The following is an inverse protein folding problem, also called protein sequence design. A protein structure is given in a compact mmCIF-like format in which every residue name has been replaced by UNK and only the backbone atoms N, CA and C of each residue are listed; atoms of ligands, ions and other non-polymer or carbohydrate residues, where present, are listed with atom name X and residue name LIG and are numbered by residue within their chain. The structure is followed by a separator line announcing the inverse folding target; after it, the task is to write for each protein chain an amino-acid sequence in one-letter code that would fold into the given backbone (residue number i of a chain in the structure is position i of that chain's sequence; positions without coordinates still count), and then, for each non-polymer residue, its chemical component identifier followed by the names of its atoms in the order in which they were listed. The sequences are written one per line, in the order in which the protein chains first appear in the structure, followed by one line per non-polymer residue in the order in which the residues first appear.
data_IF_592287130582
#
_entry.id   IF_592287130582
#
_cell.length_a   1.000
_cell.length_b   1.000
_cell.length_c   1.000
_cell.angle_alpha   90.00
_cell.angle_beta   90.00
_cell.angle_gamma   90.00
#
_symmetry.space_group_name_H-M   'P 1'
#
loop_
_entity.id
_entity.type
_entity.pdbx_description
1 polymer ?
#
# COMPACT_ATOMS: atom_id res chain seq x y z
N UNK A 1 -40.96 52.17 27.19
CA UNK A 1 -40.20 52.53 28.17
C UNK A 1 -39.09 51.76 27.37
N UNK A 2 -37.95 52.63 26.40
CA UNK A 2 -37.07 53.36 26.54
C UNK A 2 -35.99 53.45 25.86
N UNK A 3 -35.35 54.01 25.25
CA UNK A 3 -33.90 54.55 24.84
C UNK A 3 -33.03 53.71 24.35
N UNK A 4 -32.62 53.83 23.06
CA UNK A 4 -31.60 54.51 22.43
C UNK A 4 -30.06 54.21 22.32
N UNK A 5 -29.18 54.39 22.13
CA UNK A 5 -28.76 55.31 20.76
C UNK A 5 -27.64 54.74 20.40
N UNK A 6 -27.19 55.00 18.80
CA UNK A 6 -26.41 55.34 18.29
C UNK A 6 -24.92 56.30 18.69
N UNK A 7 -24.40 55.23 18.13
CA UNK A 7 -22.90 55.78 17.49
C UNK A 7 -22.16 55.37 15.94
N UNK A 8 -22.86 55.90 15.04
CA UNK A 8 -21.77 55.90 13.80
C UNK A 8 -20.04 56.24 14.57
N UNK A 9 -19.97 55.74 13.93
CA UNK A 9 -17.96 55.99 13.69
C UNK A 9 -17.77 55.91 12.48
N UNK A 10 -16.74 56.80 11.91
CA UNK A 10 -17.10 57.63 10.36
C UNK A 10 -15.21 56.80 10.29
N UNK A 11 -14.96 56.40 9.44
CA UNK A 11 -13.49 56.17 8.58
C UNK A 11 -13.08 57.57 8.09
N UNK A 12 -11.61 57.36 8.95
CA UNK A 12 -10.61 58.47 7.76
C UNK A 12 -10.23 57.73 6.45
N UNK A 13 -10.30 59.04 6.04
CA UNK A 13 -9.96 58.99 4.42
C UNK A 13 -8.51 59.28 5.16
N UNK A 14 -7.30 58.37 4.19
CA UNK A 14 -5.98 58.73 4.20
C UNK A 14 -5.40 58.78 2.64
N UNK A 15 -5.64 59.55 2.14
CA UNK A 15 -4.39 60.42 1.11
C UNK A 15 -3.74 59.88 0.50
N UNK A 16 -3.33 59.22 -0.69
CA UNK A 16 -2.67 59.06 -1.89
C UNK A 16 -1.38 60.25 -1.55
N UNK A 17 -0.47 59.25 -1.78
CA UNK A 17 1.39 60.05 -1.58
C UNK A 17 2.04 58.82 -2.41
N UNK A 18 1.86 59.97 -3.52
CA UNK A 18 3.06 59.49 -4.24
C UNK A 18 4.58 59.49 -3.77
N UNK A 19 5.08 58.20 -3.43
CA UNK A 19 6.81 58.13 -3.67
C UNK A 19 6.65 56.81 -5.12
N UNK A 20 7.40 58.50 -6.25
CA UNK A 20 7.92 57.67 -7.15
C UNK A 20 9.18 57.55 -6.90
N UNK A 21 9.46 56.51 -6.32
CA UNK A 21 11.36 56.28 -6.39
C UNK A 21 11.10 55.38 -7.63
N UNK A 22 11.68 56.14 -8.00
CA UNK A 22 12.43 55.53 -9.67
C UNK A 22 14.38 55.40 -8.98
N UNK A 23 14.14 53.95 -8.81
CA UNK A 23 15.71 53.35 -8.58
C UNK A 23 15.41 52.46 -10.05
N UNK A 24 16.20 53.65 -10.90
CA UNK A 24 16.79 52.52 -12.07
C UNK A 24 17.75 51.57 -11.96
N UNK A 25 17.84 50.45 -11.36
CA UNK A 25 18.99 49.70 -11.43
C UNK A 25 19.18 49.17 -12.66
N UNK A 26 20.32 49.35 -13.19
CA UNK A 26 20.98 48.97 -14.82
C UNK A 26 21.37 47.85 -14.54
N UNK A 27 20.83 46.75 -15.28
CA UNK A 27 21.30 45.21 -14.92
C UNK A 27 22.22 45.63 -16.28
N UNK A 28 23.54 46.05 -15.71
CA UNK A 28 24.86 45.54 -16.89
C UNK A 28 25.03 43.79 -16.88
N UNK A 29 24.87 43.31 -17.71
CA UNK A 29 25.07 42.48 -18.72
C UNK A 29 25.70 40.96 -17.45
N UNK A 30 25.38 40.23 -16.82
CA UNK A 30 25.76 38.62 -16.25
C UNK A 30 24.52 37.78 -16.44
N UNK A 31 24.78 37.39 -17.43
CA UNK A 31 23.68 36.21 -17.82
C UNK A 31 24.13 35.17 -17.06
N UNK A 32 23.25 35.03 -16.00
CA UNK A 32 23.15 34.02 -15.29
C UNK A 32 22.58 32.69 -15.91
N UNK A 33 23.29 31.57 -17.13
CA UNK A 33 23.13 30.31 -17.31
C UNK A 33 22.34 29.77 -16.05
N UNK A 34 20.89 29.56 -15.62
CA UNK A 34 20.76 28.68 -14.67
C UNK A 34 19.99 27.66 -15.46
N UNK A 35 21.46 26.54 -15.36
CA UNK A 35 21.72 25.25 -15.70
C UNK A 35 20.54 24.44 -15.27
N UNK A 36 19.39 23.99 -15.69
CA UNK A 36 17.93 23.30 -15.01
C UNK A 36 18.69 22.29 -14.99
N UNK A 37 19.54 21.42 -13.97
CA UNK A 37 19.52 20.45 -13.74
C UNK A 37 18.71 19.65 -13.50
N UNK A 38 18.07 18.85 -14.51
CA UNK A 38 17.19 17.68 -14.27
C UNK A 38 17.66 16.90 -14.24
N UNK A 39 17.41 16.36 -12.63
CA UNK A 39 17.81 15.18 -11.89
C UNK A 39 16.92 14.15 -12.36
N UNK A 40 17.25 12.98 -13.10
CA UNK A 40 16.32 11.82 -13.57
C UNK A 40 16.20 11.22 -12.03
N UNK A 41 14.45 11.52 -11.89
CA UNK A 41 13.81 10.81 -10.68
C UNK A 41 13.55 9.47 -11.34
N UNK A 42 14.62 8.58 -11.00
CA UNK A 42 14.67 7.09 -10.96
C UNK A 42 13.36 6.61 -10.27
N UNK A 43 12.14 6.45 -10.89
CA UNK A 43 11.10 5.54 -10.44
C UNK A 43 11.94 4.55 -10.25
N UNK A 44 11.67 3.85 -8.80
CA UNK A 44 11.70 2.77 -8.46
C UNK A 44 10.52 1.56 -9.02
N UNK A 45 11.13 1.21 -9.82
CA UNK A 45 9.69 0.23 -10.82
C UNK A 45 10.17 -0.81 -9.27
N UNK A 46 8.89 -1.43 -9.02
CA UNK A 46 8.32 -2.07 -8.20
C UNK A 46 8.33 -3.43 -9.13
N UNK A 47 9.03 -3.82 -8.65
CA UNK A 47 9.77 -5.24 -9.54
C UNK A 47 8.20 -6.49 -9.57
N UNK A 48 7.61 -6.13 -10.31
CA UNK A 48 6.57 -6.92 -10.67
C UNK A 48 6.94 -8.62 -10.84
N UNK A 49 6.52 -9.48 -9.96
CA UNK A 49 6.29 -10.67 -10.06
C UNK A 49 6.39 -11.61 -11.68
N UNK A 50 6.75 -12.77 -11.84
CA UNK A 50 6.61 -13.42 -12.99
C UNK A 50 5.91 -14.67 -11.88
N UNK A 51 4.39 -14.37 -12.96
CA UNK A 51 3.41 -15.55 -12.43
C UNK A 51 3.83 -17.30 -12.65
N UNK A 52 4.58 -17.01 -14.20
CA UNK A 52 5.11 -18.57 -14.89
C UNK A 52 6.36 -19.29 -13.55
N UNK A 53 7.31 -17.99 -13.23
CA UNK A 53 8.14 -18.76 -12.48
C UNK A 53 7.72 -18.89 -10.72
N UNK A 54 6.38 -17.92 -10.60
CA UNK A 54 5.08 -18.45 -9.25
C UNK A 54 4.95 -19.61 -9.27
N UNK A 55 4.10 -20.05 -10.42
CA UNK A 55 3.66 -21.18 -10.65
C UNK A 55 4.59 -22.02 -10.04
N UNK A 56 5.91 -22.32 -10.59
CA UNK A 56 7.06 -23.55 -10.02
C UNK A 56 7.30 -23.16 -8.65
N UNK A 57 6.96 -22.05 -8.02
CA UNK A 57 7.02 -22.14 -6.14
C UNK A 57 5.63 -22.81 -5.75
N UNK A 58 4.48 -22.46 -6.68
CA UNK A 58 3.28 -22.89 -6.10
C UNK A 58 3.69 -24.73 -6.03
N UNK A 59 4.66 -25.15 -6.70
CA UNK A 59 4.42 -26.65 -6.49
C UNK A 59 4.78 -27.42 -5.03
N UNK A 60 5.39 -26.43 -4.56
CA UNK A 60 5.91 -26.33 -2.72
C UNK A 60 3.99 -26.41 -1.88
N UNK A 61 3.46 -25.52 -2.55
CA UNK A 61 1.79 -25.68 -2.22
C UNK A 61 1.04 -25.93 -2.50
N UNK A 62 0.84 -26.71 -3.70
CA UNK A 62 0.21 -27.42 -4.29
C UNK A 62 -0.27 -28.88 -3.71
N UNK A 63 0.71 -29.19 -2.86
CA UNK A 63 0.37 -30.60 -1.78
C UNK A 63 -0.89 -30.64 -0.93
N UNK A 64 -0.99 -29.12 -0.59
CA UNK A 64 -1.86 -28.93 0.45
C UNK A 64 -3.15 -27.93 -0.17
N UNK A 65 -2.59 -27.25 -1.35
CA UNK A 65 -3.77 -26.08 -1.67
C UNK A 65 -4.37 -26.18 -2.91
N UNK A 66 -4.92 -25.27 -2.95
CA UNK A 66 -5.51 -25.25 -5.07
C UNK A 66 -5.75 -24.15 -4.83
N UNK A 67 -5.03 -23.13 -6.18
CA UNK A 67 -5.22 -21.77 -6.37
C UNK A 67 -6.26 -21.83 -7.17
N UNK A 68 -6.67 -22.66 -8.33
CA UNK A 68 -7.88 -21.99 -9.42
C UNK A 68 -8.91 -22.68 -9.12
N UNK A 69 -9.33 -23.28 -8.17
CA UNK A 69 -10.98 -23.73 -7.69
C UNK A 69 -10.66 -23.50 -5.42
N UNK A 70 -11.99 -23.61 -5.52
CA UNK A 70 -12.64 -23.04 -3.98
C UNK A 70 -12.91 -24.31 -3.36
N UNK A 71 -12.20 -25.37 -4.22
CA UNK A 71 -12.48 -26.82 -3.40
C UNK A 71 -10.81 -27.09 -2.63
N UNK A 72 -11.33 -27.16 -1.10
CA UNK A 72 -10.72 -27.49 -0.35
C UNK A 72 -9.42 -28.91 -0.28
N UNK A 73 -8.08 -28.90 0.26
CA UNK A 73 -7.31 -30.37 0.27
C UNK A 73 -7.31 -30.06 1.85
N UNK A 74 -5.86 -30.00 2.13
CA UNK A 74 -5.01 -30.51 3.84
C UNK A 74 -5.51 -29.06 4.24
N UNK A 75 -5.05 -28.25 2.87
CA UNK A 75 -5.43 -26.38 3.27
C UNK A 75 -6.32 -26.01 2.74
N UNK A 76 -6.56 -24.55 3.03
CA UNK A 76 -7.82 -23.76 2.46
C UNK A 76 -7.17 -23.72 1.21
N UNK A 77 -8.53 -23.45 -0.16
CA UNK A 77 -8.51 -22.97 -1.32
C UNK A 77 -7.53 -21.89 -0.91
N UNK A 78 -6.99 -21.55 -2.20
CA UNK A 78 -6.18 -19.98 -2.40
C UNK A 78 -6.85 -19.45 -3.62
N UNK A 79 -8.09 -19.69 -4.33
CA UNK A 79 -8.48 -19.02 -5.15
C UNK A 79 -9.26 -17.80 -4.10
N UNK A 80 -9.56 -16.79 -5.03
CA UNK A 80 -9.98 -15.51 -4.62
C UNK A 80 -8.59 -15.04 -3.12
N UNK A 81 -7.98 -15.36 -2.78
CA UNK A 81 -6.95 -15.15 -1.69
C UNK A 81 -7.09 -14.15 -1.55
N UNK A 82 -6.96 -12.64 -2.17
CA UNK A 82 -6.54 -11.29 -1.54
C UNK A 82 -7.83 -11.01 -1.73
N UNK A 83 -7.61 -9.97 -0.68
CA UNK A 83 -9.31 -9.57 -0.07
C UNK A 83 -9.82 -9.88 0.86
N UNK A 84 -9.44 -11.39 0.87
CA UNK A 84 -10.14 -12.02 1.79
C UNK A 84 -9.80 -12.49 3.20
N UNK A 85 -10.24 -12.18 4.51
CA UNK A 85 -10.23 -12.30 5.73
C UNK A 85 -9.35 -13.37 6.03
N UNK A 86 -8.51 -13.20 7.46
CA UNK A 86 -7.56 -14.85 7.29
C UNK A 86 -9.05 -15.40 8.26
N UNK A 87 -8.77 -16.55 7.74
CA UNK A 87 -10.07 -17.61 8.37
C UNK A 87 -11.36 -18.49 8.50
N UNK A 88 -11.58 -17.22 6.93
CA UNK A 88 -12.87 -17.45 6.48
C UNK A 88 -13.23 -18.12 5.19
N UNK A 89 -12.23 -19.02 4.39
CA UNK A 89 -12.69 -19.58 3.14
C UNK A 89 -13.81 -20.95 3.88
N UNK A 90 -14.56 -21.10 3.25
CA UNK A 90 -15.91 -21.73 3.68
C UNK A 90 -15.49 -22.90 3.73
N UNK A 91 -16.13 -23.73 4.47
CA UNK A 91 -15.89 -25.10 4.63
C UNK A 91 -14.14 -25.80 4.98
N UNK A 92 -13.62 -25.15 5.37
CA UNK A 92 -12.66 -25.40 6.16
C UNK A 92 -12.07 -24.88 7.35
N UNK A 93 -11.45 -25.94 8.19
CA UNK A 93 -11.50 -26.10 9.74
C UNK A 93 -9.88 -25.50 10.17
N UNK A 94 -9.99 -24.14 10.42
CA UNK A 94 -9.37 -23.70 10.18
C UNK A 94 -8.90 -23.47 12.09
N UNK A 95 -7.13 -23.58 12.31
CA UNK A 95 -7.45 -23.10 13.41
C UNK A 95 -8.04 -22.16 14.79
N UNK A 96 -8.11 -22.46 15.77
CA UNK A 96 -7.87 -20.71 16.86
C UNK A 96 -7.53 -19.67 16.32
N UNK A 97 -6.22 -19.75 16.17
CA UNK A 97 -5.61 -19.12 16.16
C UNK A 97 -5.15 -18.10 15.11
N UNK A 98 -5.72 -18.63 13.88
CA UNK A 98 -6.05 -18.24 12.32
C UNK A 98 -7.80 -17.50 12.16
N UNK A 99 -8.38 -17.69 13.08
CA UNK A 99 -9.82 -17.20 13.31
C UNK A 99 -9.63 -16.16 14.02
N UNK A 100 -8.82 -16.30 14.70
CA UNK A 100 -8.62 -14.97 15.78
C UNK A 100 -7.66 -13.80 15.22
N UNK A 101 -6.45 -14.49 14.46
CA UNK A 101 -5.85 -13.39 13.61
C UNK A 101 -7.07 -12.68 12.55
N UNK A 102 -7.88 -13.21 12.06
CA UNK A 102 -8.91 -12.82 11.39
C UNK A 102 -9.96 -11.85 11.02
N UNK A 103 -10.38 -12.40 13.14
CA UNK A 103 -11.38 -11.03 13.63
C UNK A 103 -10.88 -9.94 14.06
N UNK A 104 -9.26 -10.03 14.15
CA UNK A 104 -8.42 -9.15 14.72
C UNK A 104 -7.75 -7.82 13.32
N UNK A 105 -8.69 -8.66 12.21
CA UNK A 105 -8.83 -7.34 11.31
C UNK A 105 -7.49 -7.76 10.02
N UNK A 106 -6.52 -9.21 10.28
CA UNK A 106 -5.89 -9.72 9.60
C UNK A 106 -6.77 -10.20 7.85
N UNK A 107 -6.49 -9.36 6.93
CA UNK A 107 -6.68 -9.61 5.78
C UNK A 107 -5.53 -9.58 4.94
N UNK A 108 -5.67 -11.24 3.67
CA UNK A 108 -4.95 -10.93 2.54
C UNK A 108 -4.74 -10.04 1.53
N UNK A 109 -3.88 -8.95 1.99
CA UNK A 109 -3.02 -8.73 0.95
C UNK A 109 -1.87 -8.60 0.64
N UNK A 110 -0.98 -7.74 -0.30
CA UNK A 110 0.25 -8.01 -0.95
C UNK A 110 1.34 -8.31 0.14
N UNK A 111 0.97 -7.21 1.29
CA UNK A 111 2.02 -7.02 2.22
C UNK A 111 1.69 -8.02 3.15
N UNK A 112 0.68 -8.78 3.70
CA UNK A 112 0.61 -9.39 4.74
C UNK A 112 0.83 -11.15 4.14
N UNK A 113 0.36 -11.32 3.10
CA UNK A 113 0.49 -12.37 2.39
C UNK A 113 2.22 -12.42 2.59
N UNK A 114 3.02 -11.39 2.40
CA UNK A 114 4.69 -11.53 1.85
C UNK A 114 5.07 -11.74 3.22
N UNK A 115 4.38 -11.02 4.63
CA UNK A 115 4.92 -11.47 5.60
C UNK A 115 4.40 -12.93 6.02
N UNK A 116 3.67 -13.73 5.96
CA UNK A 116 3.03 -14.72 6.08
C UNK A 116 3.79 -15.86 5.30
N UNK A 117 4.11 -15.66 4.19
CA UNK A 117 4.74 -16.91 3.59
C UNK A 117 6.07 -16.54 3.83
N UNK A 118 6.82 -15.52 4.07
CA UNK A 118 8.02 -15.53 4.56
C UNK A 118 8.25 -16.34 5.71
N UNK A 119 7.46 -16.31 6.95
CA UNK A 119 7.24 -16.77 8.35
C UNK A 119 5.85 -17.19 9.09
N UNK A 120 4.84 -18.11 8.37
CA UNK A 120 4.06 -18.48 8.89
C UNK A 120 3.64 -18.39 10.10
N UNK A 121 4.80 -18.93 11.11
CA UNK A 121 4.20 -18.99 12.58
C UNK A 121 4.53 -18.07 13.33
N UNK A 122 5.86 -16.90 12.63
CA UNK A 122 5.68 -15.98 13.19
C UNK A 122 4.70 -15.02 13.08
N UNK A 123 3.96 -14.66 11.68
CA UNK A 123 2.39 -13.71 11.34
C UNK A 123 1.42 -14.34 12.16
N UNK A 124 1.59 -15.41 12.57
CA UNK A 124 0.40 -16.22 12.91
C UNK A 124 0.79 -17.34 14.05
N UNK A 125 1.00 -16.73 15.20
CA UNK A 125 1.27 -17.59 16.01
C UNK A 125 0.55 -19.03 16.60
N UNK A 126 0.65 -20.18 16.34
CA UNK A 126 -0.38 -21.21 16.65
C UNK A 126 -0.85 -21.91 15.16
N UNK A 127 -0.54 -20.75 13.93
CA UNK A 127 -1.17 -21.74 12.80
C UNK A 127 -1.02 -23.02 12.92
N UNK A 128 -1.79 -23.73 12.46
CA UNK A 128 -2.00 -25.42 11.74
C UNK A 128 -0.53 -25.40 10.71
N UNK A 129 -0.70 -24.19 9.87
CA UNK A 129 0.13 -24.52 8.59
C UNK A 129 1.47 -25.44 8.99
N UNK A 130 1.80 -26.27 8.19
CA UNK A 130 3.32 -27.13 7.97
C UNK A 130 4.08 -26.27 7.44
N UNK A 131 4.90 -25.21 7.65
CA UNK A 131 5.52 -24.81 6.31
C UNK A 131 6.37 -23.58 6.87
N UNK A 132 7.85 -23.69 6.98
CA UNK A 132 8.80 -23.33 7.04
C UNK A 132 9.00 -21.63 6.59
N UNK A 133 8.11 -21.14 5.63
CA UNK A 133 8.20 -19.97 4.80
C UNK A 133 9.48 -20.01 3.85
N UNK A 134 9.02 -19.52 2.78
CA UNK A 134 10.31 -18.84 1.59
C UNK A 134 11.06 -17.87 1.97
N UNK A 135 12.27 -18.09 2.14
CA UNK A 135 13.59 -17.18 2.37
C UNK A 135 13.98 -16.20 1.25
N UNK A 136 13.81 -16.74 -0.13
CA UNK A 136 13.69 -15.69 -1.00
C UNK A 136 12.78 -14.68 -1.78
N UNK A 137 13.18 -13.35 -1.19
CA UNK A 137 11.69 -12.53 -1.30
C UNK A 137 11.49 -12.09 -3.29
N UNK A 138 12.37 -12.85 -4.08
CA UNK A 138 11.95 -12.96 -5.62
C UNK A 138 10.93 -14.38 -5.50
N UNK A 139 10.97 -15.33 -4.68
CA UNK A 139 10.07 -16.40 -4.67
C UNK A 139 8.88 -16.08 -4.43
N UNK A 140 8.62 -14.73 -3.44
CA UNK A 140 7.88 -14.77 -2.61
C UNK A 140 6.70 -13.81 -3.59
N UNK A 141 7.48 -12.99 -4.16
CA UNK A 141 7.20 -11.96 -5.60
C UNK A 141 6.51 -12.83 -6.39
N UNK A 142 7.17 -13.85 -6.92
CA UNK A 142 6.69 -14.62 -7.76
C UNK A 142 5.24 -15.07 -7.89
N UNK A 143 5.39 -16.01 -6.60
CA UNK A 143 3.92 -16.78 -5.79
C UNK A 143 3.04 -15.57 -5.91
N UNK A 144 3.31 -14.70 -5.08
CA UNK A 144 2.01 -13.41 -5.06
C UNK A 144 1.86 -12.95 -6.38
N UNK A 145 2.40 -12.81 -7.81
CA UNK A 145 2.51 -12.59 -8.96
C UNK A 145 1.28 -14.29 -9.32
N UNK A 146 2.00 -15.36 -8.84
CA UNK A 146 1.03 -16.11 -9.73
C UNK A 146 -0.61 -16.29 -8.97
N UNK A 147 -0.68 -15.80 -7.46
CA UNK A 147 -1.69 -16.31 -7.32
C UNK A 147 -2.60 -15.01 -7.56
N UNK A 148 -2.48 -14.10 -7.91
CA UNK A 148 -3.22 -12.58 -8.32
C UNK A 148 -3.73 -12.87 -9.29
N UNK A 149 -3.64 -14.32 -10.17
CA UNK A 149 -4.43 -14.30 -11.68
C UNK A 149 -5.98 -15.11 -10.96
N UNK A 150 -5.60 -16.08 -10.12
CA UNK A 150 -6.87 -16.58 -8.96
C UNK A 150 -7.99 -15.50 -8.63
N UNK A 151 -7.37 -14.64 -8.47
CA UNK A 151 -8.15 -13.59 -7.35
C UNK A 151 -8.75 -11.73 -8.03
N UNK A 152 -9.29 -11.97 -8.95
CA UNK A 152 -10.42 -11.31 -9.72
C UNK A 152 -11.84 -11.32 -9.21
#
# INVERSE_FOLDING_TARGET
MGWTAHAANRAPSVSSNLWRMRLAMRYDGLAVLISLICLPTSAAIAQEGDAAAGETVFKKCAVCHIADSDKNKVGPSLNHVFGRTAGTHPNFAYSPAMKAAGTAGLVWDEATLRDYLHDPKLKVKGTKMVFVGLKDDGEITNLIAYLKQFSK
#
